data_IF_071769662238
#
_entry.id   IF_071769662238
#
_cell.length_a   1.000
_cell.length_b   1.000
_cell.length_c   1.000
_cell.angle_alpha   90.00
_cell.angle_beta   90.00
_cell.angle_gamma   90.00
#
_symmetry.space_group_name_H-M   'P 1'
#
loop_
_entity.id
_entity.type
_entity.pdbx_description
1 polymer ?
#
# COMPACT_ATOMS: atom_id res chain seq x y z
N UNK A 1 -28.48 5.34 11.59
CA UNK A 1 -27.80 4.17 11.82
C UNK A 1 -26.49 4.15 11.15
N UNK A 2 -25.26 4.74 11.34
CA UNK A 2 -23.63 4.92 10.59
C UNK A 2 -23.43 3.38 10.46
N UNK A 3 -23.44 2.64 11.58
CA UNK A 3 -22.73 1.21 11.57
C UNK A 3 -23.16 0.62 10.75
N UNK A 4 -24.56 0.53 10.34
CA UNK A 4 -25.10 -0.30 9.51
C UNK A 4 -24.76 0.62 7.74
N UNK A 5 -24.92 1.76 7.30
CA UNK A 5 -24.27 1.89 6.37
C UNK A 5 -23.22 1.55 6.04
N UNK A 6 -22.24 2.05 7.17
CA UNK A 6 -20.55 1.45 7.28
C UNK A 6 -20.29 -0.24 6.81
N UNK A 7 -20.71 -1.02 7.40
CA UNK A 7 -20.92 -1.94 7.19
C UNK A 7 -21.38 -2.65 5.55
N UNK A 8 -22.37 -2.04 5.71
CA UNK A 8 -23.10 -2.14 4.05
C UNK A 8 -21.87 -2.01 2.90
N UNK A 9 -21.43 -0.82 3.11
CA UNK A 9 -20.28 -0.32 2.18
C UNK A 9 -19.29 -1.62 2.22
N UNK A 10 -18.99 -1.95 3.44
CA UNK A 10 -17.46 -3.06 3.05
C UNK A 10 -18.22 -4.24 3.08
N UNK A 11 -19.35 -4.47 3.00
CA UNK A 11 -20.28 -6.12 2.94
C UNK A 11 -19.89 -6.11 0.88
N UNK A 12 -19.86 -4.52 0.11
CA UNK A 12 -20.08 -4.88 -1.45
C UNK A 12 -17.97 -5.62 -1.62
N UNK A 13 -17.63 -5.58 -0.70
CA UNK A 13 -16.08 -6.81 -0.99
C UNK A 13 -16.11 -7.90 -0.77
N UNK A 14 -17.54 -8.27 0.53
CA UNK A 14 -17.38 -9.90 0.93
C UNK A 14 -16.89 -10.94 -0.46
N UNK A 15 -17.55 -10.94 -1.00
CA UNK A 15 -17.21 -12.40 -2.33
C UNK A 15 -16.37 -11.89 -3.05
N UNK A 16 -14.88 -11.13 -2.92
CA UNK A 16 -14.02 -10.57 -3.71
C UNK A 16 -12.44 -11.54 -2.66
N UNK A 17 -12.50 -12.19 -3.19
CA UNK A 17 -11.03 -12.89 -2.63
C UNK A 17 -10.14 -12.00 -2.21
N UNK A 18 -9.85 -11.16 -3.65
CA UNK A 18 -8.64 -9.98 -3.49
C UNK A 18 -8.69 -8.58 -2.47
N UNK A 19 -9.95 -8.99 -1.53
CA UNK A 19 -9.88 -7.63 -0.89
C UNK A 19 -9.87 -7.66 0.43
N UNK A 20 -8.81 -8.05 0.98
CA UNK A 20 -8.28 -8.04 2.49
C UNK A 20 -7.68 -7.37 3.37
N UNK A 21 -7.99 -7.19 4.26
CA UNK A 21 -7.02 -6.29 5.40
C UNK A 21 -5.59 -6.77 5.62
N UNK A 22 -4.32 -6.06 5.00
CA UNK A 22 -3.43 -6.34 4.67
C UNK A 22 -2.53 -5.25 5.92
N UNK A 23 -2.05 -6.49 6.97
CA UNK A 23 -0.97 -5.94 7.57
C UNK A 23 0.38 -6.02 7.67
N UNK A 24 0.85 -4.66 7.32
CA UNK A 24 2.29 -4.81 6.77
C UNK A 24 3.10 -4.00 8.07
N UNK A 25 4.15 -4.84 8.02
CA UNK A 25 4.51 -4.99 9.55
C UNK A 25 5.78 -3.43 9.01
N UNK A 26 5.98 -2.54 7.94
CA UNK A 26 6.48 -1.68 8.00
C UNK A 26 5.49 -0.21 7.20
N UNK A 27 5.16 1.02 7.58
CA UNK A 27 4.43 1.64 6.79
C UNK A 27 4.64 2.31 5.86
N UNK A 28 3.07 2.28 4.88
CA UNK A 28 3.50 2.52 3.60
C UNK A 28 3.89 3.56 3.33
N UNK A 29 3.61 4.84 3.42
CA UNK A 29 4.14 5.66 3.21
C UNK A 29 6.18 5.99 3.61
N UNK A 30 6.50 5.78 4.79
CA UNK A 30 7.88 5.13 4.95
C UNK A 30 8.74 3.57 4.18
N UNK A 31 7.67 3.18 3.85
CA UNK A 31 8.18 2.36 2.51
C UNK A 31 8.98 2.83 1.54
N UNK A 32 7.94 4.16 0.95
CA UNK A 32 7.90 4.61 -0.42
C UNK A 32 8.94 5.89 -0.14
N UNK A 33 8.51 6.62 1.14
CA UNK A 33 9.84 7.77 0.98
C UNK A 33 10.95 7.73 1.41
N UNK A 34 11.45 6.29 2.12
CA UNK A 34 12.72 5.84 2.49
C UNK A 34 13.56 5.66 1.35
N UNK A 35 12.61 4.86 0.88
CA UNK A 35 13.33 4.17 -0.67
C UNK A 35 13.39 5.70 -1.62
N UNK A 36 12.97 6.70 -1.88
CA UNK A 36 12.72 7.51 -2.27
C UNK A 36 14.25 8.44 -2.21
N UNK A 37 14.05 8.52 -0.76
CA UNK A 37 15.12 9.50 -0.07
C UNK A 37 16.70 8.69 0.00
N UNK A 38 17.07 7.29 -0.08
CA UNK A 38 17.75 6.33 -0.43
C UNK A 38 18.40 6.56 -1.75
N UNK A 39 17.53 6.79 -2.71
CA UNK A 39 17.83 6.20 -4.48
C UNK A 39 18.13 7.71 -4.58
N UNK A 40 17.27 8.83 -4.50
CA UNK A 40 17.97 10.13 -4.63
C UNK A 40 19.38 10.26 -3.95
N UNK A 41 19.62 10.11 -2.69
CA UNK A 41 21.53 10.14 -2.38
C UNK A 41 22.28 9.87 -3.33
N UNK A 42 22.29 8.70 -4.21
CA UNK A 42 22.88 7.98 -4.75
C UNK A 42 23.58 9.21 -5.85
N UNK A 43 25.19 9.26 -6.29
CA UNK A 43 25.34 10.61 -7.14
C UNK A 43 24.36 9.96 -8.53
N UNK A 44 24.15 11.28 -9.32
CA UNK A 44 24.30 10.97 -10.36
C UNK A 44 24.72 10.22 -11.54
N UNK A 45 25.82 9.90 -11.37
CA UNK A 45 26.43 8.89 -12.38
C UNK A 45 26.42 7.86 -12.28
N UNK A 46 25.97 7.64 -11.08
CA UNK A 46 25.96 6.09 -10.59
C UNK A 46 24.39 5.26 -10.85
N UNK A 47 23.28 6.46 -10.92
CA UNK A 47 22.13 6.45 -10.62
C UNK A 47 21.99 5.12 -12.05
N UNK A 48 21.05 3.88 -11.95
CA UNK A 48 21.00 3.77 -12.97
C UNK A 48 18.82 3.05 -12.40
N UNK A 49 18.03 2.97 -14.03
CA UNK A 49 16.99 3.09 -13.75
C UNK A 49 16.12 1.35 -13.33
N UNK A 50 17.40 1.10 -12.49
CA UNK A 50 16.94 -0.45 -11.77
C UNK A 50 17.18 -0.59 -10.70
N UNK A 51 16.24 -1.03 -10.31
CA UNK A 51 16.61 -2.33 -8.76
C UNK A 51 16.62 -3.65 -8.55
N UNK A 52 17.60 -4.09 -7.57
CA UNK A 52 17.76 -5.30 -7.58
C UNK A 52 17.89 -5.83 -6.69
N UNK A 53 17.26 -7.16 -6.00
CA UNK A 53 17.20 -7.67 -4.58
C UNK A 53 18.91 -8.71 -4.73
N UNK A 54 19.05 -8.15 -3.78
CA UNK A 54 20.43 -8.80 -3.19
C UNK A 54 20.38 -9.77 -2.07
N UNK A 55 20.85 -11.00 -2.47
CA UNK A 55 20.87 -11.85 -0.84
C UNK A 55 22.18 -11.62 -0.72
N UNK A 56 22.21 -11.92 0.81
CA UNK A 56 23.54 -12.10 2.04
C UNK A 56 23.80 -13.24 2.80
N UNK A 57 24.45 -13.14 3.34
CA UNK A 57 25.18 -14.27 4.04
C UNK A 57 23.38 -14.90 5.31
N UNK A 58 23.12 -15.59 5.64
CA UNK A 58 21.91 -16.01 6.68
C UNK A 58 20.47 -15.39 5.88
N UNK A 59 20.16 -15.68 5.10
CA UNK A 59 18.51 -15.17 4.43
C UNK A 59 18.16 -13.62 4.73
N UNK A 60 19.54 -12.69 4.85
CA UNK A 60 19.10 -11.34 4.79
C UNK A 60 19.60 -10.79 3.35
N UNK A 61 18.60 -9.91 3.04
CA UNK A 61 18.70 -9.62 1.92
C UNK A 61 18.35 -8.23 1.86
N UNK A 62 18.94 -7.23 0.74
CA UNK A 62 18.62 -5.81 0.32
C UNK A 62 18.18 -5.60 -0.72
N UNK A 63 17.53 -4.29 -1.26
CA UNK A 63 17.18 -3.68 -1.97
C UNK A 63 18.49 -2.79 -2.95
N UNK A 64 19.00 -2.80 -3.84
CA UNK A 64 20.16 -2.44 -4.32
C UNK A 64 20.09 -1.65 -5.54
N UNK A 65 20.62 -0.41 -5.90
CA UNK A 65 20.57 0.51 -7.06
C UNK A 65 21.91 0.70 -7.54
N UNK A 66 22.47 -0.44 -8.35
CA UNK A 66 24.23 0.09 -8.56
C UNK A 66 24.88 -0.53 -7.99
N UNK A 67 24.50 -1.65 -6.83
CA UNK A 67 25.11 -1.96 -5.82
C UNK A 67 25.59 -1.04 -4.40
N UNK A 68 24.68 0.12 -4.88
CA UNK A 68 24.37 0.96 -3.14
C UNK A 68 22.61 0.53 -2.96
N UNK A 69 22.92 -0.06 -1.32
CA UNK A 69 21.70 0.18 -0.62
C UNK A 69 20.63 1.17 -0.60
N UNK A 70 19.26 0.95 -0.94
CA UNK A 70 18.55 1.49 -0.81
C UNK A 70 17.02 0.65 -0.54
N UNK A 71 17.53 0.00 0.49
CA UNK A 71 16.55 -0.77 1.29
C UNK A 71 15.62 0.52 2.68
N UNK A 72 14.19 0.27 2.72
CA UNK A 72 13.67 0.77 2.94
C UNK A 72 13.71 1.19 4.58
N UNK A 73 15.05 1.51 5.34
CA UNK A 73 15.46 1.41 7.00
C UNK A 73 15.84 2.37 7.24
N UNK A 74 16.15 2.83 8.27
CA UNK A 74 16.32 4.04 9.22
C UNK A 74 17.93 4.23 9.26
N UNK A 75 18.92 2.58 8.62
CA UNK A 75 19.98 2.50 8.98
C UNK A 75 20.65 1.81 7.61
N UNK A 76 21.24 2.80 6.94
CA UNK A 76 21.73 2.50 5.48
C UNK A 76 22.39 1.39 5.14
N UNK A 77 22.84 0.52 6.40
CA UNK A 77 23.88 -1.12 6.13
C UNK A 77 22.70 -1.87 6.65
N UNK A 78 21.57 -1.85 6.77
CA UNK A 78 20.50 -2.79 7.19
C UNK A 78 19.82 -3.79 6.43
N UNK A 79 20.12 -4.99 6.52
CA UNK A 79 19.57 -6.33 5.84
C UNK A 79 18.48 -6.73 6.13
N UNK A 80 17.26 -7.25 5.70
CA UNK A 80 16.14 -7.87 5.97
C UNK A 80 15.84 -8.81 5.60
N UNK A 81 14.78 -9.57 6.24
CA UNK A 81 14.49 -10.65 6.01
C UNK A 81 13.52 -10.79 3.96
N UNK A 82 13.59 -12.03 3.64
CA UNK A 82 13.42 -12.08 2.33
C UNK A 82 11.75 -11.77 2.19
N UNK A 83 11.00 -11.72 3.75
CA UNK A 83 9.07 -11.19 3.61
C UNK A 83 9.45 -10.02 3.92
N UNK A 84 9.92 -9.20 4.15
CA UNK A 84 10.28 -7.67 4.58
C UNK A 84 10.53 -7.33 2.47
N UNK A 85 11.43 -7.89 2.23
CA UNK A 85 11.47 -7.03 0.92
C UNK A 85 10.16 -8.01 0.05
N UNK A 86 10.04 -8.81 0.17
CA UNK A 86 8.65 -8.85 -0.76
C UNK A 86 7.46 -7.69 -0.25
N UNK A 87 7.22 -7.38 0.63
CA UNK A 87 6.37 -6.80 0.87
C UNK A 87 6.59 -5.51 0.51
N UNK A 88 8.30 -4.90 0.69
CA UNK A 88 8.85 -3.76 0.32
C UNK A 88 8.65 -3.17 -1.75
N UNK A 89 8.90 -4.58 -2.41
CA UNK A 89 8.57 -4.42 -3.45
C UNK A 89 6.53 -4.51 -4.07
N UNK A 90 5.86 -5.20 -2.96
CA UNK A 90 4.56 -5.11 -3.60
C UNK A 90 4.02 -4.00 -3.29
N UNK A 91 4.60 -3.12 -1.83
CA UNK A 91 4.27 -1.67 -2.13
C UNK A 91 4.89 -0.99 -3.48
N UNK A 92 5.76 -1.03 -3.75
CA UNK A 92 6.28 -0.50 -4.66
C UNK A 92 6.04 -0.35 -5.96
N UNK A 93 5.59 -1.70 -6.25
CA UNK A 93 4.97 -2.40 -7.44
C UNK A 93 3.49 -1.76 -7.96
N UNK A 94 2.83 -1.50 -6.30
CA UNK A 94 1.46 -1.10 -6.38
C UNK A 94 1.49 -0.49 -6.60
N UNK A 95 2.38 0.67 -6.65
CA UNK A 95 2.13 2.69 -6.65
C UNK A 95 2.98 2.87 -7.61
N UNK A 96 3.31 2.04 -8.60
CA UNK A 96 3.48 2.09 -10.00
C UNK A 96 5.11 2.90 -10.06
N UNK A 97 5.62 2.34 -8.63
CA UNK A 97 7.05 3.03 -8.79
C UNK A 97 8.16 1.99 -9.58
N UNK A 98 7.84 0.60 -9.53
CA UNK A 98 8.29 -0.17 -10.07
C UNK A 98 7.56 -1.33 -10.86
N UNK A 99 8.21 -1.67 -12.44
CA UNK A 99 7.84 -2.84 -12.56
C UNK A 99 8.97 -3.63 -12.78
N UNK A 100 8.58 -5.44 -12.13
CA UNK A 100 9.12 -6.71 -12.89
C UNK A 100 9.61 -6.83 -14.09
N UNK A 101 10.65 -7.15 -14.10
CA UNK A 101 11.61 -6.68 -15.73
C UNK A 101 11.24 -8.10 -16.67
N UNK A 102 11.39 -9.52 -15.56
CA UNK A 102 11.05 -10.84 -16.09
C UNK A 102 10.41 -11.66 -15.12
N UNK A 103 10.14 -12.96 -14.76
CA UNK A 103 9.51 -13.51 -13.71
C UNK A 103 11.19 -14.39 -12.99
N UNK A 104 12.07 -14.47 -13.20
CA UNK A 104 13.22 -15.20 -12.91
C UNK A 104 14.05 -14.29 -12.49
N UNK A 105 14.64 -12.88 -13.44
CA UNK A 105 14.99 -12.02 -12.24
C UNK A 105 14.62 -11.96 -11.34
N UNK A 106 15.83 -11.48 -10.20
CA UNK A 106 15.43 -10.49 -8.66
C UNK A 106 15.85 -8.58 -9.47
N UNK A 107 15.27 -8.31 -10.60
CA UNK A 107 15.49 -7.15 -11.08
C UNK A 107 14.07 -6.39 -11.49
N UNK A 108 14.58 -4.90 -10.90
CA UNK A 108 13.02 -4.04 -11.07
C UNK A 108 13.06 -3.07 -12.13
N UNK A 109 12.76 -2.49 -12.96
CA UNK A 109 12.80 -1.38 -13.88
C UNK A 109 11.91 -0.27 -12.91
N UNK A 110 12.28 0.59 -12.64
CA UNK A 110 11.92 2.12 -12.15
C UNK A 110 10.79 2.92 -13.34
N UNK A 111 9.88 2.83 -12.98
CA UNK A 111 8.77 3.04 -14.26
C UNK A 111 8.36 4.60 -13.60
N UNK A 112 8.10 4.88 -12.71
CA UNK A 112 7.74 6.42 -12.01
C UNK A 112 8.83 7.51 -12.19
N UNK A 113 8.58 8.27 -12.91
CA UNK A 113 9.50 9.29 -13.58
C UNK A 113 10.23 10.29 -12.38
N UNK A 114 8.81 10.37 -11.77
CA UNK A 114 9.34 11.84 -10.42
C UNK A 114 10.59 10.40 -9.59
N UNK A 115 10.44 9.50 -9.48
CA UNK A 115 11.68 8.75 -8.71
C UNK A 115 13.23 8.49 -9.74
N UNK A 116 12.58 8.87 -10.68
CA UNK A 116 13.84 8.82 -11.90
C UNK A 116 14.18 10.40 -12.24
N UNK A 117 13.60 11.51 -11.84
CA UNK A 117 13.75 12.85 -11.55
C UNK A 117 13.80 13.67 -10.58
N UNK A 118 15.13 13.43 -9.88
CA UNK A 118 15.76 13.73 -8.96
C UNK A 118 15.97 14.99 -8.39
N UNK A 119 14.96 16.05 -8.63
CA UNK A 119 14.86 17.10 -8.26
C UNK A 119 13.84 17.44 -7.62
N UNK A 120 13.03 16.38 -7.79
CA UNK A 120 11.30 16.62 -7.31
C UNK A 120 11.14 16.14 -6.01
N UNK A 121 10.47 16.01 -4.89
CA UNK A 121 10.26 16.10 -4.17
C UNK A 121 8.90 14.84 -3.90
N UNK A 122 8.85 13.43 -3.84
CA UNK A 122 7.89 12.57 -3.87
C UNK A 122 6.89 12.84 -2.33
N UNK A 123 5.83 12.98 -2.95
CA UNK A 123 4.35 13.02 -1.65
C UNK A 123 3.87 12.07 -1.87
N UNK A 124 3.60 11.01 -0.93
CA UNK A 124 2.95 10.53 -0.18
C UNK A 124 1.77 10.67 0.48
N UNK A 125 1.09 11.79 0.38
CA UNK A 125 -0.43 12.03 0.46
C UNK A 125 -1.40 11.62 -0.46
N UNK A 126 -0.53 11.78 -1.49
CA UNK A 126 -1.92 11.52 -2.53
C UNK A 126 -1.55 9.69 -3.09
N UNK A 127 -1.41 9.32 -2.23
CA UNK A 127 -1.46 7.49 -2.68
C UNK A 127 -2.33 6.52 -2.96
N UNK A 128 -3.95 7.15 -2.42
CA UNK A 128 -5.08 6.64 -2.71
C UNK A 128 -5.41 6.98 -3.56
N UNK A 129 -5.62 8.19 -4.32
CA UNK A 129 -6.17 8.91 -5.48
C UNK A 129 -5.08 7.25 -6.67
N UNK A 130 -4.00 7.49 -6.52
CA UNK A 130 -3.79 6.32 -7.83
C UNK A 130 -3.87 5.03 -7.60
N UNK A 131 -4.45 4.44 -6.37
CA UNK A 131 -4.93 3.29 -6.33
C UNK A 131 -6.60 3.32 -6.93
N UNK A 132 -6.88 4.52 -6.77
CA UNK A 132 -8.58 4.81 -7.02
C UNK A 132 -8.01 5.21 -8.79
N UNK A 133 -7.48 5.68 -9.18
CA UNK A 133 -7.24 6.15 -10.75
C UNK A 133 -6.62 5.05 -11.37
N UNK A 134 -6.43 3.81 -10.59
CA UNK A 134 -5.64 2.79 -11.36
C UNK A 134 -6.62 1.17 -11.65
N UNK A 135 -7.60 1.44 -10.14
CA UNK A 135 -8.27 0.19 -9.51
C UNK A 135 -8.51 -0.67 -10.42
N UNK A 136 -8.89 -0.89 -11.82
CA UNK A 136 -9.25 -1.72 -12.73
C UNK A 136 -7.81 -2.61 -13.06
N UNK A 137 -6.98 -1.70 -13.05
CA UNK A 137 -5.59 -2.40 -13.00
C UNK A 137 -4.21 -3.22 -11.93
N UNK A 138 -5.56 -2.60 -10.74
CA UNK A 138 -4.80 -3.60 -9.34
C UNK A 138 -4.18 -4.95 -9.23
N UNK A 139 -2.98 -4.89 -8.74
CA UNK A 139 -2.75 -6.41 -8.50
C UNK A 139 -2.97 -6.96 -7.07
N UNK A 140 -3.04 -7.97 -6.65
CA UNK A 140 -3.66 -8.69 -5.82
C UNK A 140 -3.45 -7.65 -4.13
N UNK A 141 -2.30 -6.85 -3.91
CA UNK A 141 -1.42 -6.66 -3.59
C UNK A 141 -2.49 -4.81 -3.33
N UNK A 142 -2.40 -4.86 -4.67
CA UNK A 142 -2.94 -3.04 -4.77
C UNK A 142 -4.61 -3.16 -4.32
N UNK A 143 -4.88 -4.32 -4.85
CA UNK A 143 -7.03 -4.33 -4.22
C UNK A 143 -6.41 -4.37 -2.38
N UNK A 144 -5.78 -5.35 -2.00
CA UNK A 144 -5.62 -5.40 -0.61
C UNK A 144 -5.69 -4.02 0.33
N UNK A 145 -4.24 -3.12 -0.61
CA UNK A 145 -4.21 -1.89 -0.11
C UNK A 145 -5.29 -0.72 -0.19
N UNK A 146 -6.06 -0.81 -1.14
CA UNK A 146 -7.30 0.11 -1.45
C UNK A 146 -8.21 -0.48 -0.45
N UNK A 147 -8.70 -1.62 -0.08
CA UNK A 147 -9.37 -2.21 0.98
C UNK A 147 -9.42 -1.35 2.36
N UNK A 148 -7.87 -1.65 2.48
CA UNK A 148 -6.92 -1.35 4.09
C UNK A 148 -6.96 -0.10 3.72
N UNK A 149 -7.31 0.94 3.25
CA UNK A 149 -7.21 2.29 3.34
C UNK A 149 -8.53 2.37 3.19
N UNK A 150 -9.70 2.00 2.65
CA UNK A 150 -10.99 2.28 3.06
C UNK A 150 -11.78 1.95 4.44
N UNK A 151 -11.28 0.54 4.91
CA UNK A 151 -11.62 0.22 6.03
C UNK A 151 -11.17 0.77 7.15
N UNK A 152 -9.98 1.60 7.08
CA UNK A 152 -9.03 2.53 7.95
C UNK A 152 -9.81 3.56 7.90
N UNK A 153 -10.33 4.70 6.78
CA UNK A 153 -10.90 5.36 6.49
C UNK A 153 -12.28 5.41 7.60
N UNK A 154 -13.54 4.65 7.40
CA UNK A 154 -14.48 4.41 7.09
C UNK A 154 -14.96 4.22 8.92
N UNK A 155 -13.80 3.24 9.75
CA UNK A 155 -13.82 2.78 10.94
C UNK A 155 -13.38 4.30 11.51
N UNK A 156 -12.66 5.07 11.46
CA UNK A 156 -11.71 6.68 11.59
C UNK A 156 -12.72 7.54 11.68
N UNK A 157 -13.40 7.63 11.05
CA UNK A 157 -13.67 8.62 10.59
C UNK A 157 -15.65 9.06 10.84
N UNK A 158 -15.94 7.30 10.88
CA UNK A 158 -17.78 7.73 10.64
C UNK A 158 -18.53 6.54 12.42
N UNK A 159 -17.26 5.92 12.98
CA UNK A 159 -17.70 5.24 13.89
C UNK A 159 -16.65 5.48 15.44
N UNK A 160 -17.17 5.09 16.44
CA UNK A 160 -16.64 4.86 17.30
C UNK A 160 -15.92 3.90 18.03
N UNK A 161 -15.03 4.13 18.55
CA UNK A 161 -14.01 3.03 18.88
C UNK A 161 -14.30 1.57 19.81
N UNK A 162 -15.81 1.57 20.12
CA UNK A 162 -16.64 0.67 20.58
C UNK A 162 -17.34 -0.04 19.52
N UNK A 163 -17.35 0.27 18.55
CA UNK A 163 -18.19 -0.18 17.51
C UNK A 163 -17.24 -1.80 16.74
N UNK A 164 -18.24 -2.48 16.64
CA UNK A 164 -17.56 -3.48 15.79
C UNK A 164 -17.87 -3.78 14.65
N UNK A 165 -16.87 -3.98 13.56
CA UNK A 165 -17.09 -4.40 12.00
C UNK A 165 -16.90 -5.69 11.42
N UNK A 166 -17.51 -6.33 10.72
CA UNK A 166 -16.98 -7.43 9.94
C UNK A 166 -16.14 -6.87 8.82
N UNK A 167 -14.79 -7.56 8.90
CA UNK A 167 -13.89 -6.70 7.60
C UNK A 167 -13.28 -8.33 7.59
N UNK A 168 -13.24 -8.65 5.76
CA UNK A 168 -12.10 -9.30 5.40
C UNK A 168 -10.75 -9.67 6.13
N UNK A 169 -10.18 -10.41 6.84
CA UNK A 169 -8.86 -10.57 7.50
C UNK A 169 -8.37 -12.04 7.37
N UNK A 170 -6.92 -12.32 7.31
CA UNK A 170 -6.19 -13.59 6.80
C UNK A 170 -6.86 -14.51 5.79
N UNK A 171 -6.78 -15.49 5.77
CA UNK A 171 -7.06 -16.57 4.35
C UNK A 171 -8.85 -16.54 4.91
N UNK A 172 -9.08 -15.14 4.52
CA UNK A 172 -10.48 -15.46 3.87
C UNK A 172 -11.54 -15.54 4.70
N UNK A 173 -10.89 -15.40 5.95
CA UNK A 173 -12.03 -15.28 6.82
C UNK A 173 -12.97 -13.97 7.59
N UNK A 174 -14.04 -13.49 7.63
CA UNK A 174 -14.59 -12.41 7.69
C UNK A 174 -14.43 -12.16 9.64
N UNK A 175 -13.81 -11.15 10.05
CA UNK A 175 -13.50 -11.30 11.02
C UNK A 175 -14.54 -10.27 11.74
N UNK A 176 -14.86 -10.01 13.13
CA UNK A 176 -15.06 -9.24 13.81
C UNK A 176 -13.99 -8.74 14.17
N UNK A 177 -14.01 -7.23 14.71
CA UNK A 177 -12.72 -6.47 15.00
C UNK A 177 -13.27 -5.10 15.67
N UNK A 178 -12.74 -4.71 16.32
CA UNK A 178 -13.42 -3.34 16.84
C UNK A 178 -12.77 -2.18 16.32
N UNK A 179 -13.67 -0.89 15.91
CA UNK A 179 -13.67 0.12 15.66
C UNK A 179 -11.50 0.52 16.02
N UNK A 180 -11.52 0.88 17.68
CA UNK A 180 -10.05 0.99 17.93
C UNK A 180 -8.83 -0.11 17.58
N UNK A 181 -9.42 -1.30 17.44
CA UNK A 181 -8.27 -2.71 17.35
C UNK A 181 -7.78 -1.91 15.06
N UNK A 182 -8.76 -1.55 14.76
CA UNK A 182 -8.84 -0.98 13.10
C UNK A 182 -8.04 -0.15 13.33
N UNK A 183 -7.98 0.82 14.05
CA UNK A 183 -7.53 2.22 14.24
C UNK A 183 -6.02 2.31 14.69
N UNK A 184 -5.72 0.92 15.60
CA UNK A 184 -4.07 0.41 15.93
C UNK A 184 -3.47 0.02 14.54
N UNK A 185 -4.53 -1.23 14.02
CA UNK A 185 -3.56 -1.46 12.99
C UNK A 185 -3.32 -0.50 11.45
N UNK A 186 -4.34 0.43 11.70
CA UNK A 186 -4.07 1.47 10.48
C UNK A 186 -2.67 2.31 10.92
N UNK A 187 -2.92 2.89 12.28
CA UNK A 187 -1.39 3.44 12.66
C UNK A 187 -0.18 2.78 12.50
N UNK A 188 -0.24 1.27 12.58
CA UNK A 188 0.90 0.55 12.27
C UNK A 188 1.39 -0.02 10.76
N UNK A 189 0.97 0.06 10.29
CA UNK A 189 0.58 0.32 8.63
C UNK A 189 0.79 1.20 7.49
N UNK A 190 0.23 2.60 8.64
CA UNK A 190 0.47 4.17 8.15
C UNK A 190 -0.43 4.05 7.07
N UNK A 191 -1.89 3.33 6.79
CA UNK A 191 -3.29 3.80 6.50
C UNK A 191 -3.83 5.14 6.94
N UNK A 192 -3.85 5.22 8.09
CA UNK A 192 -4.30 6.42 8.82
C UNK A 192 -3.35 7.73 8.06
N UNK A 193 -2.34 7.69 7.58
CA UNK A 193 -1.95 8.92 6.76
C UNK A 193 -2.41 9.11 5.21
N UNK A 194 -2.99 7.98 4.66
CA UNK A 194 -3.39 7.43 3.45
C UNK A 194 -4.53 7.65 3.58
N UNK A 195 -5.56 8.01 4.57
CA UNK A 195 -6.94 7.44 4.55
C UNK A 195 -7.99 9.10 3.90
N UNK A 196 -7.13 9.97 4.12
CA UNK A 196 -7.59 11.33 4.19
C UNK A 196 -8.08 11.73 2.13
N UNK A 197 -7.16 11.37 1.91
CA UNK A 197 -6.99 10.89 -0.23
C UNK A 197 -8.27 10.26 -0.68
N UNK A 198 -8.29 9.33 0.41
CA UNK A 198 -10.37 8.25 0.32
C UNK A 198 -11.28 9.28 0.29
N UNK A 199 -11.18 10.72 0.80
CA UNK A 199 -12.13 11.54 0.91
C UNK A 199 -12.48 11.42 -1.02
N UNK A 200 -11.80 11.20 -2.25
CA UNK A 200 -12.12 11.10 -3.17
C UNK A 200 -13.55 10.17 -3.72
N UNK A 201 -13.55 9.06 -2.92
CA UNK A 201 -14.66 8.16 -3.38
C UNK A 201 -16.39 8.87 -2.73
N UNK A 202 -16.43 10.11 -2.17
CA UNK A 202 -17.58 10.69 -1.60
C UNK A 202 -17.43 11.76 -0.29
N UNK A 203 -18.38 12.72 -0.05
CA UNK A 203 -18.48 13.42 1.10
C UNK A 203 -19.26 13.15 2.48
N UNK A 204 -20.37 12.00 1.98
CA UNK A 204 -21.08 10.61 2.99
C UNK A 204 -21.17 9.41 2.51
N UNK A 205 -21.50 8.86 3.04
CA UNK A 205 -21.99 7.23 2.98
C UNK A 205 -22.68 6.32 2.27
N UNK A 206 -23.56 7.55 1.64
CA UNK A 206 -24.23 6.58 0.10
C UNK A 206 -23.50 7.39 -0.83
N UNK A 207 -22.74 8.45 -1.20
CA UNK A 207 -21.83 8.37 -2.18
C UNK A 207 -20.64 7.86 -2.26
N UNK A 208 -20.55 7.24 -1.28
CA UNK A 208 -19.38 6.13 -0.96
C UNK A 208 -19.75 4.89 -1.36
N UNK A 209 -20.57 3.88 -1.17
CA UNK A 209 -21.35 3.07 -1.60
C UNK A 209 -21.54 3.23 -2.80
N UNK A 210 -22.31 4.20 -3.62
CA UNK A 210 -22.74 4.52 -4.86
C UNK A 210 -21.17 4.10 -5.86
N UNK A 211 -20.35 5.28 -5.51
CA UNK A 211 -18.72 5.23 -6.27
C UNK A 211 -18.29 3.73 -5.85
N UNK A 212 -18.29 3.27 -4.89
CA UNK A 212 -17.63 1.82 -4.73
C UNK A 212 -18.37 1.19 -6.03
N UNK A 213 -19.68 1.16 -6.16
CA UNK A 213 -20.95 0.36 -6.65
C UNK A 213 -20.13 0.15 -8.41
N UNK A 214 -20.03 1.60 -8.36
CA UNK A 214 -19.70 2.43 -10.16
C UNK A 214 -18.26 1.74 -10.56
N UNK A 215 -17.16 1.60 -9.31
CA UNK A 215 -15.90 1.31 -9.89
C UNK A 215 -15.83 -0.39 -10.19
N UNK A 216 -16.91 -1.00 -9.32
CA UNK A 216 -16.90 -2.73 -9.80
C UNK A 216 -17.60 -3.20 -11.02
N UNK A 217 -18.59 -2.45 -11.36
CA UNK A 217 -19.26 -2.54 -12.44
C UNK A 217 -18.58 -2.03 -14.02
N UNK A 218 -17.41 -1.16 -13.71
CA UNK A 218 -16.33 -0.85 -14.42
C UNK A 218 -15.21 -2.22 -14.65
N UNK A 219 -15.20 -3.06 -14.16
CA UNK A 219 -14.50 -4.59 -14.17
C UNK A 219 -14.97 -5.62 -15.05
N UNK A 220 -15.99 -5.13 -15.31
CA UNK A 220 -16.71 -6.18 -16.31
C UNK A 220 -17.33 -5.63 -18.12
#
# INVERSE_FOLDING_TARGET
MKLNKVQRILNLFKDKEDYKFWNVKTKITTIIDKTYLNFTSIESSKRIPFIKVEKYIDNQYSLVCNGIKITPTDKKMRIVSLSAIRQYLDVLETFRIIKRTDKISNEYKIINEEFLNFDTKFDSTRLFEILYRNFNKLSKKGKELFYSTVVSWLAIDYLDNYDTLEIIYGKDKNKKVTCDQIYKMAKDCGYDLIKNDAGILGYDLDDIYLTLINLFKKQF
#
